data_IF_679650118677
#
_entry.id   IF_679650118677
#
_cell.length_a   1.000
_cell.length_b   1.000
_cell.length_c   1.000
_cell.angle_alpha   90.00
_cell.angle_beta   90.00
_cell.angle_gamma   90.00
#
_symmetry.space_group_name_H-M   'P 1'
#
loop_
_entity.id
_entity.type
_entity.pdbx_description
1 polymer ?
#
# COMPACT_ATOMS: atom_id res chain seq x y z
N UNK A 1 18.52 2.30 -23.47
CA UNK A 1 17.95 2.69 -22.58
C UNK A 1 18.68 2.92 -21.19
N UNK A 2 19.15 3.08 -20.28
CA UNK A 2 19.66 3.70 -19.21
C UNK A 2 19.73 2.41 -18.66
N UNK A 3 21.30 1.98 -18.64
CA UNK A 3 21.45 0.39 -17.62
C UNK A 3 21.19 0.26 -16.54
N UNK A 4 21.01 1.86 -15.67
CA UNK A 4 20.71 1.96 -14.06
C UNK A 4 19.14 1.72 -13.53
N UNK A 5 18.28 2.36 -14.85
CA UNK A 5 17.14 2.17 -14.77
C UNK A 5 16.39 1.21 -15.40
N UNK A 6 16.91 -0.12 -16.32
CA UNK A 6 16.62 -1.37 -16.76
C UNK A 6 16.94 -2.19 -15.46
N UNK A 7 18.29 -1.77 -14.39
CA UNK A 7 18.22 -2.59 -13.29
C UNK A 7 16.90 -2.32 -12.22
N UNK A 8 17.03 -1.03 -11.87
CA UNK A 8 15.91 -0.56 -11.17
C UNK A 8 14.52 -1.52 -11.10
N UNK A 9 13.94 -1.56 -12.76
CA UNK A 9 12.49 -1.90 -13.08
C UNK A 9 13.10 -3.27 -13.21
N UNK A 10 13.82 -4.25 -13.10
CA UNK A 10 14.33 -6.05 -12.70
C UNK A 10 13.51 -5.77 -11.49
N UNK A 11 14.60 -4.91 -10.19
CA UNK A 11 14.38 -4.86 -8.68
C UNK A 11 12.70 -5.13 -8.73
N UNK A 12 12.11 -3.87 -8.89
CA UNK A 12 10.47 -4.17 -8.77
C UNK A 12 9.60 -4.75 -9.45
N UNK A 13 10.12 -5.60 -10.50
CA UNK A 13 9.17 -6.49 -11.18
C UNK A 13 9.67 -7.82 -10.86
N UNK A 14 10.47 -7.89 -9.59
CA UNK A 14 11.35 -9.42 -8.65
C UNK A 14 10.08 -10.09 -8.08
N UNK A 15 10.18 -11.30 -7.78
CA UNK A 15 9.44 -12.03 -6.70
C UNK A 15 9.47 -11.62 -5.31
N UNK A 16 10.50 -10.79 -5.22
CA UNK A 16 10.58 -10.38 -3.71
C UNK A 16 9.58 -9.45 -3.08
N UNK A 17 9.38 -8.59 -4.42
CA UNK A 17 8.33 -7.32 -4.00
C UNK A 17 6.80 -8.14 -3.91
N UNK A 18 6.39 -9.69 -4.19
CA UNK A 18 5.38 -10.15 -3.80
C UNK A 18 5.69 -10.79 -3.01
N UNK A 19 6.55 -10.96 -1.93
CA UNK A 19 6.64 -11.72 -0.68
C UNK A 19 6.57 -10.42 0.09
N UNK A 20 7.55 -9.47 -0.02
CA UNK A 20 7.12 -8.57 1.05
C UNK A 20 5.49 -7.83 1.02
N UNK A 21 4.97 -7.66 0.06
CA UNK A 21 3.74 -7.60 0.07
C UNK A 21 2.78 -8.41 0.77
N UNK A 22 3.14 -9.26 0.56
CA UNK A 22 2.19 -10.63 1.07
C UNK A 22 2.60 -10.63 2.69
N UNK A 23 3.69 -10.57 3.44
CA UNK A 23 4.14 -10.49 4.46
C UNK A 23 3.46 -9.17 4.97
N UNK A 24 4.11 -7.94 4.59
CA UNK A 24 3.21 -6.88 4.63
C UNK A 24 2.41 -6.74 5.17
N UNK A 25 0.78 -6.81 4.14
CA UNK A 25 -0.29 -6.41 3.50
C UNK A 25 -1.05 -7.80 4.71
N UNK A 26 -0.31 -9.09 5.39
CA UNK A 26 -0.91 -10.28 6.06
C UNK A 26 -0.62 -9.33 7.53
N UNK A 27 0.23 -8.39 8.30
CA UNK A 27 0.24 -7.79 9.53
C UNK A 27 -0.63 -6.25 9.73
N UNK A 28 -0.81 -5.82 8.48
CA UNK A 28 -1.70 -5.14 8.58
C UNK A 28 -2.76 -4.80 8.51
N UNK A 29 -3.47 -6.23 7.53
CA UNK A 29 -5.09 -6.66 8.21
C UNK A 29 -5.33 -7.34 9.41
N UNK A 30 -4.14 -7.81 9.90
CA UNK A 30 -4.18 -8.32 11.45
C UNK A 30 -4.16 -7.32 12.58
N UNK A 31 -3.59 -6.17 12.16
CA UNK A 31 -3.15 -4.99 13.01
C UNK A 31 -4.76 -4.12 12.84
N UNK A 32 -5.08 -3.74 11.71
CA UNK A 32 -6.52 -3.44 11.27
C UNK A 32 -7.57 -3.83 11.71
N UNK A 33 -7.86 -5.28 12.13
CA UNK A 33 -8.43 -6.56 12.82
C UNK A 33 -8.58 -6.50 14.27
N UNK A 34 -7.51 -6.37 14.70
CA UNK A 34 -7.14 -5.54 16.24
C UNK A 34 -7.33 -5.10 16.48
N UNK A 35 -7.10 -3.65 15.75
CA UNK A 35 -7.63 -2.70 16.37
C UNK A 35 -8.59 -2.20 16.15
N UNK A 36 -9.96 -2.74 15.68
CA UNK A 36 -11.24 -2.67 15.58
C UNK A 36 -11.68 -3.71 16.49
N UNK A 37 -11.60 -5.12 16.59
CA UNK A 37 -11.91 -5.68 17.18
C UNK A 37 -12.04 -5.11 19.02
N UNK A 38 -10.39 -4.91 19.62
CA UNK A 38 -10.29 -4.43 20.91
C UNK A 38 -10.18 -2.64 21.36
N UNK A 39 -10.32 -2.02 20.07
CA UNK A 39 -10.54 -0.63 20.58
C UNK A 39 -9.09 -0.26 20.76
N UNK A 40 -8.02 -0.92 20.55
CA UNK A 40 -6.59 -0.13 21.00
C UNK A 40 -5.82 0.41 19.31
N UNK A 41 -6.31 1.34 19.51
CA UNK A 41 -5.55 1.64 18.02
C UNK A 41 -4.85 2.89 18.61
N UNK A 42 -3.73 2.93 17.80
CA UNK A 42 -2.76 4.62 18.42
C UNK A 42 -3.88 5.65 18.28
N UNK A 43 -3.39 6.50 19.22
CA UNK A 43 -4.29 7.79 19.28
C UNK A 43 -4.40 9.00 18.12
N UNK A 44 -2.38 8.45 17.73
CA UNK A 44 -2.11 9.50 17.05
C UNK A 44 -2.84 9.96 15.84
N UNK A 45 -3.60 9.51 14.69
CA UNK A 45 -4.56 9.39 13.74
C UNK A 45 -5.68 10.14 14.59
N UNK A 46 -6.35 9.46 15.49
CA UNK A 46 -7.10 10.53 15.73
C UNK A 46 -7.26 12.04 16.64
N UNK A 47 -5.90 12.40 17.25
CA UNK A 47 -5.93 13.28 17.48
C UNK A 47 -5.15 14.35 16.63
N UNK A 48 -5.01 13.98 15.22
CA UNK A 48 -4.22 14.95 14.74
C UNK A 48 -5.24 14.70 13.04
N UNK A 49 -6.24 14.13 13.04
CA UNK A 49 -7.16 14.06 12.18
C UNK A 49 -8.53 14.15 12.26
N UNK A 50 -8.73 13.60 13.73
CA UNK A 50 -10.04 13.57 14.13
C UNK A 50 -10.44 11.93 13.89
N UNK A 51 -11.83 11.85 14.55
CA UNK A 51 -12.18 10.37 14.75
C UNK A 51 -12.91 9.73 13.57
N UNK A 52 -13.43 10.64 12.77
CA UNK A 52 -14.21 9.86 11.05
C UNK A 52 -12.44 9.08 10.71
N UNK A 53 -11.33 10.37 10.31
CA UNK A 53 -10.42 9.94 9.99
C UNK A 53 -9.40 8.66 10.70
N UNK A 54 -9.70 8.42 11.61
CA UNK A 54 -9.20 7.46 12.46
C UNK A 54 -9.90 6.09 12.00
N UNK A 55 -11.29 5.99 12.45
CA UNK A 55 -11.95 4.75 12.09
C UNK A 55 -12.02 4.44 10.16
N UNK A 56 -11.85 5.31 9.53
CA UNK A 56 -11.58 5.25 8.07
C UNK A 56 -9.55 4.59 7.60
N UNK A 57 -9.38 5.21 8.61
CA UNK A 57 -7.52 4.78 8.43
C UNK A 57 -7.55 3.11 8.82
N UNK A 58 -8.43 2.58 9.74
CA UNK A 58 -8.33 1.46 10.64
C UNK A 58 -9.58 0.79 9.08
N UNK A 59 -10.47 1.17 8.82
CA UNK A 59 -11.08 0.03 7.97
C UNK A 59 -10.41 0.12 6.37
N UNK A 60 -9.49 1.22 5.39
CA UNK A 60 -8.23 1.09 5.23
C UNK A 60 -7.50 -0.03 5.21
N UNK A 61 -6.87 -0.15 6.30
CA UNK A 61 -5.61 -1.23 7.08
C UNK A 61 -6.35 -2.50 6.71
N UNK A 62 -7.65 -3.01 7.13
CA UNK A 62 -8.06 -4.24 6.63
C UNK A 62 -8.54 -4.58 4.95
N UNK A 63 -9.01 -3.80 4.83
CA UNK A 63 -10.11 -3.83 3.14
C UNK A 63 -8.87 -3.79 2.16
N UNK A 64 -8.12 -2.76 2.21
CA UNK A 64 -6.97 -2.53 0.99
C UNK A 64 -6.04 -3.81 1.08
N UNK A 65 -5.54 -4.37 1.91
CA UNK A 65 -4.92 -6.00 1.57
C UNK A 65 -5.77 -6.87 0.99
N UNK A 66 -7.34 -7.07 1.85
CA UNK A 66 -8.00 -7.64 0.95
C UNK A 66 -8.68 -7.47 -0.96
N UNK A 67 -8.89 -6.16 -0.93
CA UNK A 67 -8.85 -5.91 -2.39
C UNK A 67 -8.00 -6.45 -3.13
N UNK A 68 -6.09 -6.07 -2.62
CA UNK A 68 -5.28 -6.45 -3.24
C UNK A 68 -5.60 -8.21 -3.64
N UNK A 69 -5.50 -8.72 -2.66
CA UNK A 69 -5.64 -10.27 -2.67
C UNK A 69 -6.91 -10.65 -3.73
N UNK A 70 -7.73 -10.31 -3.51
CA UNK A 70 -9.28 -10.60 -4.47
C UNK A 70 -8.47 -10.00 -6.14
N UNK A 71 -7.82 -8.72 -6.16
CA UNK A 71 -7.48 -8.86 -6.98
C UNK A 71 -6.43 -9.54 -7.65
N UNK A 72 -5.39 -10.57 -6.98
CA UNK A 72 -4.90 -11.15 -7.33
C UNK A 72 -5.73 -12.79 -8.57
N UNK A 73 -6.80 -12.89 -7.46
CA UNK A 73 -7.67 -14.27 -8.01
C UNK A 73 -8.89 -13.53 -9.04
N UNK A 74 -8.97 -12.55 -9.45
CA UNK A 74 -9.87 -12.13 -10.62
C UNK A 74 -9.67 -12.58 -11.65
N UNK A 75 -10.30 -13.63 -12.50
CA UNK A 75 -9.83 -14.24 -14.24
C UNK A 75 -9.33 -13.28 -15.15
N UNK A 76 -10.11 -12.14 -14.82
CA UNK A 76 -9.89 -10.76 -16.03
C UNK A 76 -8.87 -10.30 -15.34
N UNK A 77 -7.49 -10.29 -16.04
CA UNK A 77 -6.36 -9.95 -15.81
C UNK A 77 -6.31 -8.20 -15.54
N UNK A 78 -7.50 -7.73 -16.88
CA UNK A 78 -7.39 -6.07 -16.35
C UNK A 78 -7.96 -5.95 -15.23
N UNK A 79 -9.20 -6.01 -14.82
CA UNK A 79 -9.91 -5.57 -13.77
C UNK A 79 -9.06 -5.94 -12.26
N UNK A 80 -8.63 -7.29 -12.50
CA UNK A 80 -7.27 -7.55 -11.13
C UNK A 80 -6.48 -6.91 -11.20
N UNK A 81 -5.90 -6.15 -11.90
CA UNK A 81 -4.63 -5.38 -11.96
C UNK A 81 -5.06 -3.73 -11.37
N UNK A 82 -6.53 -3.50 -11.66
CA UNK A 82 -7.01 -2.56 -10.96
C UNK A 82 -7.04 -2.50 -9.60
N UNK A 83 -7.62 -3.55 -9.57
CA UNK A 83 -8.00 -3.95 -7.79
C UNK A 83 -7.00 -3.77 -6.84
N UNK A 84 -5.62 -4.51 -7.45
CA UNK A 84 -4.61 -4.23 -7.22
C UNK A 84 -3.75 -2.72 -7.11
N UNK A 85 -3.76 -2.04 -7.71
CA UNK A 85 -3.71 -0.70 -7.99
C UNK A 85 -4.27 0.43 -6.49
N UNK A 86 -5.71 0.05 -7.13
CA UNK A 86 -6.09 0.91 -5.80
C UNK A 86 -6.03 0.21 -4.64
N UNK A 87 -5.90 -0.99 -4.07
CA UNK A 87 -5.55 -1.52 -3.02
C UNK A 87 -4.31 -1.09 -2.23
N UNK A 88 -3.60 -0.93 -3.39
CA UNK A 88 -1.95 -0.46 -3.01
C UNK A 88 -2.01 1.00 -2.76
N UNK A 89 -2.11 1.57 -3.68
CA UNK A 89 -2.70 3.13 -3.62
C UNK A 89 -3.47 3.50 -1.98
N UNK A 90 -4.56 2.74 -1.36
CA UNK A 90 -5.31 2.87 0.09
C UNK A 90 -4.02 2.36 0.95
N UNK A 91 -3.32 1.25 0.95
CA UNK A 91 -2.10 1.10 2.04
C UNK A 91 -1.42 2.01 1.80
N UNK A 92 -0.83 2.83 0.94
CA UNK A 92 -0.18 3.99 0.42
C UNK A 92 -0.14 4.96 1.41
N UNK A 93 -1.59 5.25 0.96
CA UNK A 93 -2.21 6.41 1.99
C UNK A 93 -2.43 6.56 3.82
N UNK A 94 -2.61 5.23 3.90
CA UNK A 94 -2.84 4.86 5.50
C UNK A 94 -1.46 4.92 5.90
N UNK A 95 -0.39 4.65 5.20
CA UNK A 95 1.07 4.56 5.46
C UNK A 95 1.64 6.19 5.41
N UNK A 96 1.16 7.09 4.96
CA UNK A 96 1.37 8.59 4.43
C UNK A 96 0.71 9.21 5.63
N UNK A 97 -0.73 8.90 5.58
CA UNK A 97 -1.44 9.34 6.84
C UNK A 97 -0.89 9.08 8.19
N UNK A 98 -0.38 7.96 8.92
CA UNK A 98 0.69 8.15 9.84
C UNK A 98 1.44 8.77 10.31
N UNK A 99 2.22 9.00 9.15
CA UNK A 99 3.92 9.73 9.43
C UNK A 99 2.82 11.69 9.33
N UNK A 100 2.08 11.78 8.82
CA UNK A 100 1.41 13.29 8.41
C UNK A 100 1.05 13.18 9.99
N UNK A 101 0.41 12.19 10.81
CA UNK A 101 0.07 12.52 12.20
C UNK A 101 0.62 12.89 12.90
N UNK A 102 1.82 11.94 13.11
CA UNK A 102 3.11 12.09 13.74
C UNK A 102 3.56 13.24 13.91
N UNK A 103 3.96 13.76 12.36
CA UNK A 103 4.81 14.87 12.41
C UNK A 103 3.56 16.33 12.56
N UNK A 104 2.49 16.37 12.88
CA UNK A 104 1.65 17.05 13.23
C UNK A 104 0.95 16.81 15.22
N UNK A 105 1.66 15.79 15.15
CA UNK A 105 1.40 16.00 17.03
C UNK A 105 2.97 16.26 17.92
N UNK A 106 2.63 16.74 19.29
CA UNK A 106 3.69 17.02 19.75
C UNK A 106 4.27 16.37 20.30
N UNK A 107 4.27 14.96 20.09
CA UNK A 107 5.10 13.72 20.56
C UNK A 107 5.88 13.41 19.40
N UNK A 108 6.06 14.02 18.00
CA UNK A 108 7.22 13.96 17.38
C UNK A 108 8.69 13.19 17.62
N UNK A 109 8.83 13.47 19.07
CA UNK A 109 10.58 13.02 19.40
C UNK A 109 10.38 11.42 20.03
N UNK A 110 9.14 11.56 20.61
CA UNK A 110 8.75 9.47 20.81
C UNK A 110 8.56 9.01 20.23
N UNK A 111 7.96 9.50 18.96
CA UNK A 111 7.61 8.45 17.72
C UNK A 111 8.51 8.55 16.58
N UNK A 112 9.75 9.10 16.81
CA UNK A 112 10.83 9.20 15.58
C UNK A 112 11.15 8.10 15.14
N UNK A 113 10.94 6.55 15.42
CA UNK A 113 11.85 5.76 14.56
C UNK A 113 10.15 4.88 14.47
N UNK A 114 9.04 4.88 14.49
CA UNK A 114 7.69 4.31 14.13
C UNK A 114 7.59 5.23 12.51
N UNK A 115 7.57 6.67 12.39
CA UNK A 115 7.92 7.72 11.41
C UNK A 115 8.34 7.05 10.37
N UNK A 116 9.87 6.94 10.35
CA UNK A 116 10.99 6.43 9.71
C UNK A 116 10.55 5.00 9.03
N UNK A 117 10.32 4.30 9.94
CA UNK A 117 9.61 3.07 9.20
C UNK A 117 8.52 2.65 8.63
N UNK A 118 8.09 4.05 8.92
CA UNK A 118 6.60 3.76 8.07
C UNK A 118 6.56 4.81 6.77
N UNK A 119 7.79 5.83 7.00
CA UNK A 119 8.62 6.33 5.36
C UNK A 119 8.62 5.40 4.43
N UNK A 120 9.91 4.27 5.17
CA UNK A 120 10.27 3.17 4.38
C UNK A 120 9.21 2.33 3.99
N UNK A 121 8.28 1.85 4.75
CA UNK A 121 7.16 1.11 4.18
C UNK A 121 6.37 1.70 3.19
N UNK A 122 6.10 3.36 3.06
CA UNK A 122 5.59 4.06 2.10
C UNK A 122 6.37 4.02 0.86
N UNK A 123 7.47 4.43 0.71
CA UNK A 123 8.61 4.18 -0.60
C UNK A 123 8.34 2.85 -1.24
N UNK A 124 8.77 1.68 -0.15
CA UNK A 124 8.18 0.12 -0.84
C UNK A 124 6.87 -0.05 -1.56
N UNK A 125 6.01 0.26 -0.95
CA UNK A 125 4.66 0.34 -1.33
C UNK A 125 4.26 1.24 -2.15
N UNK A 126 5.23 2.21 -2.68
CA UNK A 126 5.08 3.17 -4.31
C UNK A 126 5.69 2.61 -4.69
N UNK A 127 7.05 1.46 -4.34
CA UNK A 127 7.66 0.81 -5.52
C UNK A 127 6.69 -0.33 -5.79
N UNK A 128 5.83 -0.88 -5.50
CA UNK A 128 4.57 -1.61 -5.75
C UNK A 128 3.58 -1.25 -6.61
N UNK A 129 3.20 0.07 -6.16
CA UNK A 129 1.69 0.69 -7.29
C UNK A 129 2.76 1.28 -8.69
N UNK A 130 4.29 1.42 -8.80
CA UNK A 130 4.94 1.74 -9.91
C UNK A 130 5.16 0.14 -10.84
N UNK A 131 5.16 -0.59 -10.03
CA UNK A 131 4.91 -2.03 -10.63
C UNK A 131 3.69 -1.89 -11.29
N UNK A 132 2.67 -1.73 -10.53
CA UNK A 132 1.31 -2.38 -11.00
C UNK A 132 0.74 -1.61 -12.50
N UNK A 133 1.39 0.00 -11.92
CA UNK A 133 1.23 0.73 -13.16
C UNK A 133 1.90 0.08 -14.60
N UNK A 134 3.03 -0.36 -14.60
CA UNK A 134 3.51 -0.93 -15.33
C UNK A 134 2.96 -2.37 -16.07
N UNK A 135 2.54 -3.07 -15.66
CA UNK A 135 1.81 -4.12 -15.85
C UNK A 135 0.45 -3.67 -16.15
N UNK A 136 -0.46 -3.01 -15.84
CA UNK A 136 -1.34 -2.29 -16.38
C UNK A 136 -1.41 -1.54 -17.94
N UNK A 137 -0.12 -1.36 -18.05
CA UNK A 137 0.26 -0.06 -19.50
C UNK A 137 0.84 -1.47 -20.40
N UNK A 138 1.86 -2.30 -19.95
CA UNK A 138 2.08 -3.92 -20.63
C UNK A 138 0.59 -4.39 -21.20
N UNK A 139 0.07 -5.10 -20.30
CA UNK A 139 -1.66 -5.49 -20.82
C UNK A 139 -1.97 -4.62 -21.74
N UNK A 140 -2.31 -3.32 -21.46
CA UNK A 140 -2.85 -2.45 -22.74
C UNK A 140 -2.40 -2.26 -23.49
N UNK A 141 -0.90 -2.34 -23.89
CA UNK A 141 0.03 -2.20 -25.24
C UNK A 141 -0.43 -3.68 -26.13
N UNK A 142 -0.26 -4.95 -25.26
CA UNK A 142 -0.94 -6.04 -25.54
C UNK A 142 -2.07 -6.17 -26.78
N UNK A 143 -2.88 -5.57 -25.63
CA UNK A 143 -4.74 -5.53 -26.10
C UNK A 143 -4.82 -4.83 -27.28
N UNK A 144 -3.76 -3.90 -27.72
CA UNK A 144 -4.12 -2.78 -28.63
C UNK A 144 -3.19 -3.72 -30.22
N UNK A 145 -2.64 -4.65 -29.80
CA UNK A 145 -1.41 -5.45 -30.91
C UNK A 145 -2.52 -6.16 -31.52
N UNK A 146 -3.32 -6.88 -30.51
CA UNK A 146 -4.24 -8.46 -30.85
C UNK A 146 -5.42 -7.98 -32.04
N UNK A 147 -5.64 -6.56 -31.40
CA UNK A 147 -6.79 -5.72 -32.56
C UNK A 147 -6.82 -5.68 -33.55
N UNK A 148 -5.14 -5.53 -34.19
CA UNK A 148 -4.45 -5.06 -35.60
C UNK A 148 -4.26 -6.02 -36.62
#
# INVERSE_FOLDING_TARGET
MNPVLARFWQLIDSETVRLYQAVMYTCYFFAGAYMASFGRAPSTIQQAMGEHAHYTWIALMISCPLIVIVGTRVPNKWSGLWLQLGGNLGVASCLAAYVVAVLQSPWWGTGVFAVWGYVGLTVCTVGIILRDCRRIHQVRLLARELRQ
#
